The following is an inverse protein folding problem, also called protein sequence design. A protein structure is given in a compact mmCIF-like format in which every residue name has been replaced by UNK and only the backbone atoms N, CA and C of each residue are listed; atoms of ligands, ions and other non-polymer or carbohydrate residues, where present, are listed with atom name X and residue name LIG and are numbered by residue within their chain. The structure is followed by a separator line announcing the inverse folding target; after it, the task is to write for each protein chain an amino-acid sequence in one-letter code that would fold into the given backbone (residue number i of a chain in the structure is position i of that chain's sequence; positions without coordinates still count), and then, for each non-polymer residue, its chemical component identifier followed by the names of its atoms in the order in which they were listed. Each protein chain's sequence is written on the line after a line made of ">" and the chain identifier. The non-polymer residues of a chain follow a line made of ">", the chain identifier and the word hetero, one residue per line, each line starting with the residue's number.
data_IF_471087433298
#
_entry.id   IF_471087433298
#
_cell.length_a   1.000
_cell.length_b   1.000
_cell.length_c   1.000
_cell.angle_alpha   90.00
_cell.angle_beta   90.00
_cell.angle_gamma   90.00
#
_symmetry.space_group_name_H-M   'P 1'
#
loop_
_entity.id
_entity.type
_entity.pdbx_description
1 polymer ?
#
# COMPACT_ATOMS: atom_id res chain seq x y z
N UNK A 1 -6.33 72.34 10.68
CA UNK A 1 -6.40 71.54 9.54
C UNK A 1 -5.62 70.41 9.37
N UNK A 2 -5.49 69.48 7.93
CA UNK A 2 -4.90 68.55 7.27
C UNK A 2 -4.47 67.32 8.42
N UNK A 3 -4.85 66.35 8.81
CA UNK A 3 -5.32 65.51 7.80
C UNK A 3 -4.51 64.87 6.69
N UNK A 4 -3.40 63.57 6.88
CA UNK A 4 -4.15 62.51 6.71
C UNK A 4 -2.95 60.88 7.54
N UNK A 5 -3.82 60.34 8.35
CA UNK A 5 -3.92 58.62 7.57
C UNK A 5 -3.20 57.87 8.17
N UNK A 6 -2.34 57.17 8.84
CA UNK A 6 -2.28 55.60 9.02
C UNK A 6 -2.75 54.97 7.55
N UNK A 7 -1.88 54.29 7.29
CA UNK A 7 -2.25 52.42 6.78
C UNK A 7 -0.77 52.31 6.83
N UNK A 8 -0.07 51.30 7.57
CA UNK A 8 0.76 50.06 7.09
C UNK A 8 0.12 48.86 6.72
N UNK A 9 0.60 48.66 5.31
CA UNK A 9 -0.32 47.38 4.56
C UNK A 9 0.76 46.54 4.84
N UNK A 10 1.22 45.39 5.82
CA UNK A 10 2.02 44.31 5.82
C UNK A 10 0.77 43.46 5.39
N UNK A 11 0.66 43.24 4.01
CA UNK A 11 0.41 41.82 3.44
C UNK A 11 1.03 40.30 3.88
N UNK A 12 0.75 40.25 5.15
CA UNK A 12 1.28 38.53 5.47
C UNK A 12 0.69 37.69 4.17
N UNK A 13 0.35 37.22 3.37
CA UNK A 13 0.17 36.08 2.35
C UNK A 13 0.55 34.74 3.34
N UNK A 14 -0.27 34.98 4.49
CA UNK A 14 -0.61 33.00 4.74
C UNK A 14 -0.51 32.07 4.05
N UNK A 15 0.27 31.75 3.15
CA UNK A 15 -0.41 30.44 2.71
C UNK A 15 -0.48 29.46 3.47
N UNK A 16 -1.86 29.18 3.83
CA UNK A 16 -2.50 27.92 3.81
C UNK A 16 -2.26 26.81 3.01
N UNK A 17 -1.06 26.15 3.16
CA UNK A 17 -1.46 25.08 2.66
C UNK A 17 -1.93 23.73 3.23
N UNK A 18 -3.36 24.17 2.26
CA UNK A 18 -4.54 23.09 3.03
C UNK A 18 -3.90 21.45 2.49
N UNK A 19 -3.56 20.40 3.97
CA UNK A 19 -3.41 19.27 3.20
C UNK A 19 -4.27 18.41 2.44
N UNK A 20 -5.46 18.70 2.18
CA UNK A 20 -6.47 18.11 1.67
C UNK A 20 -6.14 17.12 0.23
N UNK A 21 -5.06 17.15 -0.43
CA UNK A 21 -4.69 16.44 -1.34
C UNK A 21 -4.09 14.23 -1.23
N UNK A 22 -3.89 14.96 0.26
CA UNK A 22 -3.31 13.34 0.68
C UNK A 22 -4.46 12.07 1.13
N UNK A 23 -5.60 12.54 1.66
CA UNK A 23 -6.49 12.26 2.19
C UNK A 23 -7.24 11.14 1.27
N UNK A 24 -7.51 10.44 0.12
CA UNK A 24 -8.29 9.59 -0.30
C UNK A 24 -8.06 8.69 -0.63
N UNK A 25 -7.40 7.20 -0.64
CA UNK A 25 -7.51 6.51 -0.89
C UNK A 25 -7.31 4.97 -0.54
N UNK A 26 -8.14 5.73 0.87
CA UNK A 26 -8.30 4.22 1.58
C UNK A 26 -9.95 3.02 1.75
N UNK A 27 -9.41 3.13 -0.11
CA UNK A 27 -10.54 1.61 -0.81
C UNK A 27 -9.70 0.35 -0.08
N UNK A 28 -10.23 -0.04 0.96
CA UNK A 28 -9.56 -1.59 1.17
C UNK A 28 -9.28 -2.36 -0.11
N UNK A 29 -8.04 -2.56 -0.13
CA UNK A 29 -7.87 -3.93 -1.54
C UNK A 29 -8.43 -5.07 -1.16
N UNK A 30 -9.29 -5.82 -2.29
CA UNK A 30 -9.53 -6.23 -1.87
C UNK A 30 -8.21 -7.70 -1.90
N UNK A 31 -7.90 -8.26 -0.98
CA UNK A 31 -6.71 -9.18 -0.49
C UNK A 31 -6.86 -10.81 -1.11
N UNK A 32 -5.86 -11.06 -0.88
CA UNK A 32 -5.93 -13.05 -1.37
C UNK A 32 -6.94 -13.43 -0.76
N UNK A 33 -7.27 -12.89 1.03
CA UNK A 33 -7.77 -13.81 2.19
C UNK A 33 -8.99 -13.52 1.50
N UNK A 34 -9.85 -12.43 0.88
CA UNK A 34 -11.36 -12.38 0.63
C UNK A 34 -11.18 -13.01 -1.01
N UNK A 35 -10.76 -12.87 -1.59
CA UNK A 35 -10.24 -13.96 -3.10
C UNK A 35 -10.83 -15.52 -2.61
N UNK A 36 -10.18 -15.79 -1.65
CA UNK A 36 -9.89 -17.62 -1.27
C UNK A 36 -11.36 -17.65 -0.40
N UNK A 37 -11.62 -16.78 0.78
CA UNK A 37 -12.90 -16.76 1.28
C UNK A 37 -14.15 -16.71 0.20
N UNK A 38 -13.86 -16.11 -0.75
CA UNK A 38 -15.18 -16.64 -1.88
C UNK A 38 -15.46 -17.40 -2.50
N UNK A 39 -14.16 -18.31 -2.36
CA UNK A 39 -14.24 -19.91 -3.06
C UNK A 39 -15.53 -20.72 -2.47
N UNK A 40 -16.24 -21.76 -3.11
CA UNK A 40 -16.82 -22.65 -2.54
C UNK A 40 -15.92 -24.00 -1.47
N UNK A 41 -15.31 -23.40 -0.45
CA UNK A 41 -14.52 -24.38 0.28
C UNK A 41 -15.31 -25.47 1.05
N UNK A 42 -14.84 -26.50 1.19
CA UNK A 42 -15.13 -27.20 2.06
C UNK A 42 -14.59 -27.36 3.55
N UNK A 43 -14.75 -27.98 4.41
CA UNK A 43 -14.15 -27.92 5.91
C UNK A 43 -12.79 -28.10 5.83
N UNK A 44 -12.56 -29.07 5.16
CA UNK A 44 -11.09 -29.87 5.15
C UNK A 44 -9.97 -28.90 4.30
N UNK A 45 -10.43 -28.22 3.33
CA UNK A 45 -10.25 -27.05 2.70
C UNK A 45 -9.67 -25.89 3.64
N UNK A 46 -10.83 -25.11 4.30
CA UNK A 46 -10.73 -23.68 5.15
C UNK A 46 -9.75 -24.37 6.65
N UNK A 47 -9.92 -25.65 7.02
CA UNK A 47 -8.64 -25.57 7.89
C UNK A 47 -6.95 -26.05 7.83
N UNK A 48 -7.07 -26.08 6.35
CA UNK A 48 -5.70 -26.26 5.60
C UNK A 48 -5.20 -24.62 5.42
N UNK A 49 -6.05 -23.93 4.76
CA UNK A 49 -6.22 -22.83 4.12
C UNK A 49 -5.95 -21.37 5.23
N UNK A 50 -6.32 -21.88 6.45
CA UNK A 50 -6.66 -20.57 7.34
C UNK A 50 -5.75 -20.08 8.14
N UNK A 51 -4.51 -20.96 8.80
CA UNK A 51 -3.25 -20.42 9.16
C UNK A 51 -2.14 -19.86 8.18
N UNK A 52 -2.85 -20.60 6.65
CA UNK A 52 -1.33 -19.84 5.91
C UNK A 52 -1.91 -18.21 5.79
N UNK A 53 -3.65 -18.20 5.38
CA UNK A 53 -3.79 -16.42 5.49
C UNK A 53 -3.64 -16.01 6.86
N UNK A 54 -3.88 -16.86 8.37
CA UNK A 54 -3.00 -15.78 9.09
C UNK A 54 -1.90 -15.72 9.41
N UNK A 55 -0.95 -16.55 8.85
CA UNK A 55 0.16 -16.20 8.61
C UNK A 55 0.66 -15.19 7.88
N UNK A 56 0.23 -15.19 6.74
CA UNK A 56 0.56 -14.07 5.94
C UNK A 56 -0.07 -12.51 6.11
N UNK A 57 -1.42 -12.35 6.51
CA UNK A 57 -1.72 -11.40 7.48
C UNK A 57 -0.77 -10.53 8.58
N UNK A 58 -0.34 -11.69 9.20
CA UNK A 58 0.91 -11.19 10.48
C UNK A 58 2.07 -10.83 9.66
N UNK A 59 2.48 -11.61 8.77
CA UNK A 59 3.64 -11.16 7.71
C UNK A 59 3.71 -9.40 7.31
N UNK A 60 2.27 -9.57 6.72
CA UNK A 60 2.03 -8.22 5.32
C UNK A 60 1.80 -7.46 6.63
N UNK A 61 1.04 -7.14 8.40
CA UNK A 61 1.43 -6.24 9.15
C UNK A 61 2.56 -5.85 9.69
N UNK A 62 3.27 -7.16 9.86
CA UNK A 62 4.74 -6.43 10.27
C UNK A 62 5.52 -6.13 9.29
N UNK A 63 5.37 -6.02 8.05
CA UNK A 63 5.72 -5.61 7.04
C UNK A 63 5.54 -4.33 6.70
N UNK A 64 4.27 -3.60 6.66
CA UNK A 64 3.65 -2.82 6.91
C UNK A 64 3.82 -1.62 8.04
N UNK A 65 4.08 -2.09 9.02
CA UNK A 65 4.67 -1.18 10.72
C UNK A 65 6.33 -0.78 9.82
N UNK A 66 6.87 -1.62 9.28
CA UNK A 66 8.55 -1.65 8.97
C UNK A 66 8.49 -0.79 7.61
N UNK A 67 7.41 -1.05 7.01
CA UNK A 67 7.59 0.25 5.58
C UNK A 67 7.24 1.52 6.20
N UNK A 68 6.08 2.26 6.92
CA UNK A 68 5.98 3.10 7.55
C UNK A 68 7.09 4.00 8.27
N UNK A 69 8.20 3.03 9.00
CA UNK A 69 9.10 3.69 9.61
C UNK A 69 10.24 3.79 8.72
N UNK A 70 10.44 2.98 7.91
CA UNK A 70 11.45 3.39 6.60
C UNK A 70 10.76 4.38 5.58
N UNK A 71 9.50 4.76 5.64
CA UNK A 71 9.67 5.81 4.93
C UNK A 71 9.06 7.64 5.56
N UNK A 72 9.44 7.24 7.30
CA UNK A 72 9.22 8.24 7.98
C UNK A 72 11.00 8.83 7.62
N UNK A 73 11.49 7.48 8.00
CA UNK A 73 12.99 8.25 7.74
C UNK A 73 13.85 8.73 6.65
N UNK A 74 13.30 8.40 5.51
CA UNK A 74 13.44 8.55 3.96
C UNK A 74 13.38 9.99 3.86
N UNK A 75 11.97 10.50 3.95
CA UNK A 75 11.39 11.56 4.46
C UNK A 75 12.04 12.79 5.72
N UNK A 76 12.58 12.11 6.82
CA UNK A 76 13.58 13.26 7.70
C UNK A 76 14.50 13.25 6.67
N UNK A 77 14.98 12.60 6.06
CA UNK A 77 16.35 12.99 5.19
C UNK A 77 16.25 13.62 3.71
N UNK A 78 14.89 14.01 3.58
CA UNK A 78 14.35 14.78 2.30
C UNK A 78 13.85 16.06 3.00
N UNK A 79 13.53 16.11 4.00
CA UNK A 79 13.10 17.36 4.60
C UNK A 79 14.70 18.03 5.61
N UNK A 80 15.57 17.64 5.37
CA UNK A 80 16.85 18.14 5.95
C UNK A 80 17.88 18.96 5.57
N UNK A 81 18.63 19.90 6.15
CA UNK A 81 19.24 21.05 5.53
C UNK A 81 20.37 20.40 4.89
N UNK A 82 20.84 19.20 4.99
CA UNK A 82 21.46 18.53 4.15
C UNK A 82 21.58 17.43 4.25
N UNK A 83 20.91 16.29 2.92
CA UNK A 83 20.72 15.15 3.12
C UNK A 83 21.90 14.19 3.12
N UNK A 84 21.99 13.11 3.64
CA UNK A 84 23.02 12.12 3.38
C UNK A 84 22.51 11.29 2.81
N UNK A 85 23.53 11.12 1.68
CA UNK A 85 22.78 10.60 0.31
C UNK A 85 23.32 8.90 1.01
N UNK A 86 24.63 8.35 1.32
CA UNK A 86 24.72 7.12 2.08
C UNK A 86 23.51 6.37 3.13
N UNK A 87 23.20 7.31 3.96
CA UNK A 87 22.17 7.27 4.51
C UNK A 87 20.88 6.38 3.63
N UNK A 88 20.26 7.57 3.03
CA UNK A 88 19.09 7.46 2.22
C UNK A 88 19.32 6.01 1.15
N UNK A 89 20.82 5.49 0.77
CA UNK A 89 20.34 4.77 -0.48
C UNK A 89 20.71 3.31 0.43
N UNK A 90 20.97 3.17 2.21
CA UNK A 90 20.91 2.27 2.73
C UNK A 90 19.56 1.87 3.18
N UNK A 91 18.58 3.28 3.24
CA UNK A 91 17.44 3.09 3.64
C UNK A 91 16.10 2.56 2.28
N UNK A 92 16.81 2.92 1.18
CA UNK A 92 16.48 2.62 -0.18
C UNK A 92 16.58 1.32 -0.61
N UNK A 93 17.40 0.26 -0.17
CA UNK A 93 17.57 -0.89 -0.08
C UNK A 93 17.00 -1.81 0.86
N UNK A 94 16.97 -1.58 2.20
CA UNK A 94 16.06 -2.18 3.14
C UNK A 94 14.69 -2.20 2.68
N UNK A 95 14.15 -1.00 1.99
CA UNK A 95 12.74 -0.61 1.61
C UNK A 95 12.55 -2.03 0.54
N UNK A 96 13.49 -1.88 -0.45
CA UNK A 96 13.89 -2.57 -1.47
C UNK A 96 13.61 -4.07 -0.88
N UNK A 97 14.61 -4.55 -0.34
CA UNK A 97 14.31 -6.05 0.24
C UNK A 97 13.12 -6.39 1.47
N UNK A 98 12.45 -5.42 1.78
CA UNK A 98 11.25 -5.39 2.63
C UNK A 98 9.99 -5.99 1.50
N UNK A 99 10.18 -5.23 0.78
CA UNK A 99 9.13 -5.15 -0.62
C UNK A 99 9.23 -6.69 -1.26
N UNK A 100 10.56 -6.75 -1.48
CA UNK A 100 10.52 -8.41 -2.27
C UNK A 100 10.34 -9.06 -1.04
N UNK A 101 10.68 -9.55 -0.40
CA UNK A 101 10.17 -10.54 0.96
C UNK A 101 8.58 -10.34 1.16
N UNK A 102 7.91 -9.42 1.14
CA UNK A 102 6.44 -9.39 1.08
C UNK A 102 5.93 -9.99 -0.53
N UNK A 103 6.72 -10.03 -1.82
CA UNK A 103 6.19 -10.15 -2.74
C UNK A 103 6.69 -11.62 -2.38
N UNK A 104 7.48 -12.54 -1.88
CA UNK A 104 8.08 -13.55 -1.75
C UNK A 104 6.57 -14.47 -1.11
N UNK A 105 6.37 -13.99 0.16
CA UNK A 105 5.47 -14.52 1.27
C UNK A 105 4.14 -14.77 0.25
N UNK A 106 3.51 -13.86 -0.41
CA UNK A 106 2.31 -13.73 -1.51
C UNK A 106 2.55 -14.84 -2.48
N UNK A 107 3.45 -14.85 -2.94
CA UNK A 107 3.52 -16.14 -4.06
C UNK A 107 3.31 -17.36 -3.45
N UNK A 108 4.54 -17.43 -1.71
CA UNK A 108 5.04 -18.90 -1.43
C UNK A 108 2.97 -18.72 -1.06
N UNK A 109 1.85 -18.02 -0.09
CA UNK A 109 0.82 -18.28 0.34
C UNK A 109 0.38 -18.43 -0.60
N UNK A 110 -0.24 -18.22 -1.98
CA UNK A 110 -0.48 -18.67 -3.00
C UNK A 110 -0.20 -19.85 -3.37
N UNK A 111 0.85 -20.53 -3.45
CA UNK A 111 1.07 -21.56 -4.28
C UNK A 111 0.42 -23.17 -2.87
N UNK A 112 0.73 -22.22 -1.73
CA UNK A 112 0.52 -23.13 -0.84
C UNK A 112 -1.20 -23.38 -0.65
N UNK A 113 -2.15 -22.44 -1.01
CA UNK A 113 -3.53 -22.67 -1.17
C UNK A 113 -3.80 -23.34 -2.61
N UNK A 114 -3.06 -22.62 -3.70
CA UNK A 114 -3.48 -23.83 -4.77
C UNK A 114 -3.30 -25.37 -4.51
N UNK A 115 -2.52 -25.33 -4.06
CA UNK A 115 -2.12 -27.08 -3.97
C UNK A 115 -3.65 -27.63 -3.28
N UNK A 116 -3.93 -26.75 -2.58
CA UNK A 116 -5.41 -27.38 -1.46
C UNK A 116 -6.81 -27.18 -2.67
N UNK A 117 -6.60 -26.30 -3.33
CA UNK A 117 -7.74 -26.27 -4.13
C UNK A 117 -7.98 -27.65 -4.95
N UNK A 118 -9.71 -27.55 -5.65
CA UNK A 118 -10.38 -28.59 -6.55
C UNK A 118 -9.74 -27.59 -7.67
N UNK A 119 -9.98 -28.68 -8.90
CA UNK A 119 -9.72 -27.76 -10.83
C UNK A 119 -10.52 -26.29 -11.04
N UNK A 120 -11.70 -26.85 -10.43
CA UNK A 120 -12.83 -25.46 -10.52
C UNK A 120 -12.90 -24.44 -9.86
N UNK A 121 -12.34 -24.74 -8.25
CA UNK A 121 -11.57 -23.49 -7.58
C UNK A 121 -10.47 -22.66 -8.00
N UNK A 122 -9.70 -23.62 -8.53
CA UNK A 122 -8.56 -23.14 -8.90
C UNK A 122 -8.98 -22.26 -10.52
N UNK A 123 -9.64 -22.32 -11.00
CA UNK A 123 -10.33 -21.90 -12.04
C UNK A 123 -10.90 -20.71 -11.50
N UNK A 124 -11.60 -20.23 -10.91
CA UNK A 124 -12.05 -19.55 -10.43
C UNK A 124 -11.44 -18.46 -9.60
N UNK A 125 -9.95 -18.78 -8.69
CA UNK A 125 -9.34 -17.98 -8.29
C UNK A 125 -8.73 -16.91 -9.30
N UNK A 126 -7.69 -17.99 -10.39
CA UNK A 126 -7.20 -17.20 -11.69
C UNK A 126 -8.25 -16.25 -12.16
N UNK A 127 -9.83 -16.29 -12.31
CA UNK A 127 -10.73 -15.39 -12.87
C UNK A 127 -10.61 -14.07 -12.01
N UNK A 128 -10.29 -14.88 -10.66
CA UNK A 128 -10.72 -13.18 -9.79
C UNK A 128 -9.65 -12.75 -9.69
N UNK A 129 -8.33 -13.19 -9.81
CA UNK A 129 -7.28 -12.98 -10.03
C UNK A 129 -7.41 -11.83 -11.39
N UNK A 130 -7.82 -12.27 -12.11
CA UNK A 130 -7.51 -11.19 -13.83
C UNK A 130 -8.82 -9.94 -13.54
N UNK A 131 -9.83 -10.35 -13.14
CA UNK A 131 -10.71 -9.41 -12.74
C UNK A 131 -9.78 -8.20 -11.98
N UNK A 132 -9.25 -8.25 -11.06
CA UNK A 132 -8.29 -8.13 -9.71
C UNK A 132 -7.29 -6.47 -10.82
N UNK A 133 -6.58 -7.96 -11.53
CA UNK A 133 -5.12 -7.13 -12.21
C UNK A 133 -6.34 -6.04 -13.14
N UNK A 134 -7.46 -6.08 -14.21
CA UNK A 134 -7.87 -5.16 -15.51
C UNK A 134 -8.72 -4.08 -14.44
N UNK A 135 -9.61 -4.03 -12.78
CA UNK A 135 -9.58 -3.54 -12.62
C UNK A 135 -8.14 -2.44 -11.81
N UNK A 136 -7.06 -3.11 -11.48
CA UNK A 136 -5.84 -1.91 -11.17
C UNK A 136 -5.83 -1.56 -12.50
N UNK A 137 -5.47 -2.15 -13.84
CA UNK A 137 -5.10 -1.04 -14.92
C UNK A 137 -5.89 -0.36 -15.09
N UNK A 138 -7.25 -0.23 -15.36
CA UNK A 138 -8.50 0.81 -15.12
C UNK A 138 -7.97 1.73 -14.92
N UNK A 139 -7.62 1.75 -12.91
CA UNK A 139 -7.63 2.70 -12.13
C UNK A 139 -6.39 3.76 -12.28
N UNK A 140 -5.35 2.92 -12.83
CA UNK A 140 -3.69 3.33 -13.17
C UNK A 140 -4.61 4.24 -14.58
N UNK A 141 -5.05 3.89 -15.40
CA UNK A 141 -5.23 4.50 -16.62
C UNK A 141 -6.24 6.01 -16.55
N UNK A 142 -7.51 5.50 -15.89
CA UNK A 142 -8.22 6.77 -15.17
C UNK A 142 -7.45 8.26 -14.36
N UNK A 143 -6.18 7.58 -13.67
CA UNK A 143 -5.41 8.46 -12.97
C UNK A 143 -3.97 9.12 -13.65
N UNK A 144 -4.45 8.62 -15.01
CA UNK A 144 -3.20 9.06 -15.79
C UNK A 144 -2.94 9.73 -17.27
N UNK A 145 -4.43 9.70 -17.38
CA UNK A 145 -5.08 9.89 -18.87
C UNK A 145 -6.12 11.22 -18.49
N UNK A 146 -5.82 11.87 -17.64
CA UNK A 146 -6.35 13.20 -17.50
C UNK A 146 -5.55 14.27 -18.31
#
# INVERSE_FOLDING_TARGET
>A
MYKKMVQTAAFAITLALSPVVLAHSGECREGLKSMVESLKLDESQKSKIEPILEQLKTTMKNSAEQMKDLSKQINQQAESASMDQATVDGLVDQKTKLIGDMIKAKITAKNQIYAVLKPEQKTELQNKMKKMQEKMAEKFKKCHDE
#
